data_IF_672519870921
#
_entry.id   IF_672519870921
#
_cell.length_a   1.000
_cell.length_b   1.000
_cell.length_c   1.000
_cell.angle_alpha   90.00
_cell.angle_beta   90.00
_cell.angle_gamma   90.00
#
_symmetry.space_group_name_H-M   'P 1'
#
loop_
_entity.id
_entity.type
_entity.pdbx_description
1 polymer ?
#
# COMPACT_ATOMS: atom_id res chain seq x y z
N UNK A 1 -1.18 27.11 26.63
CA UNK A 1 -2.68 27.53 26.21
C UNK A 1 -2.37 26.07 25.12
N UNK A 2 -3.17 24.80 25.94
CA UNK A 2 -3.77 23.69 25.63
C UNK A 2 -4.82 23.95 24.48
N UNK A 3 -4.11 23.70 23.31
CA UNK A 3 -5.43 23.95 22.20
C UNK A 3 -5.89 22.69 22.00
N UNK A 4 -6.90 22.00 22.06
CA UNK A 4 -8.12 21.06 22.38
C UNK A 4 -7.79 20.80 20.49
N UNK A 5 -7.76 19.71 19.62
CA UNK A 5 -7.79 19.02 18.69
C UNK A 5 -8.10 17.74 18.56
N UNK A 6 -8.13 16.39 19.68
CA UNK A 6 -8.19 15.31 19.36
C UNK A 6 -9.40 14.92 18.30
N UNK A 7 -10.60 15.44 18.35
CA UNK A 7 -11.73 14.77 17.74
C UNK A 7 -12.11 14.98 16.07
N UNK A 8 -11.33 15.78 15.43
CA UNK A 8 -10.96 16.00 14.11
C UNK A 8 -10.06 15.86 13.22
N UNK A 9 -9.14 15.11 13.69
CA UNK A 9 -7.97 13.97 13.67
C UNK A 9 -8.22 12.54 13.33
N UNK A 10 -9.54 12.09 13.82
CA UNK A 10 -9.81 10.87 13.84
C UNK A 10 -11.01 11.19 12.34
N UNK A 11 -11.77 11.89 12.16
CA UNK A 11 -12.51 11.90 11.01
C UNK A 11 -11.75 12.02 9.61
N UNK A 12 -10.32 12.57 9.64
CA UNK A 12 -9.26 12.80 8.53
C UNK A 12 -9.09 11.45 8.08
N UNK A 13 -8.14 11.28 9.29
CA UNK A 13 -7.75 9.78 8.88
C UNK A 13 -8.50 8.53 8.40
N UNK A 14 -9.71 8.14 8.78
CA UNK A 14 -11.27 7.86 8.85
C UNK A 14 -11.32 7.64 7.67
N UNK A 15 -11.67 9.22 7.15
CA UNK A 15 -11.99 9.38 5.55
C UNK A 15 -10.92 8.35 4.87
N UNK A 16 -9.33 8.91 4.96
CA UNK A 16 -8.12 8.88 4.49
C UNK A 16 -8.43 7.51 4.28
N UNK A 17 -8.22 6.56 5.38
CA UNK A 17 -8.26 4.79 5.76
C UNK A 17 -9.14 4.59 4.33
N UNK A 18 -10.21 5.11 4.14
CA UNK A 18 -11.70 4.30 3.52
C UNK A 18 -11.58 4.51 2.18
N UNK A 19 -10.93 6.01 1.92
CA UNK A 19 -10.56 6.27 0.17
C UNK A 19 -9.31 5.26 -0.45
N UNK A 20 -8.59 5.23 0.37
CA UNK A 20 -7.24 4.54 0.41
C UNK A 20 -7.65 3.36 -0.02
N UNK A 21 -8.42 2.40 0.98
CA UNK A 21 -9.34 1.04 0.75
C UNK A 21 -9.93 0.23 -0.69
N UNK A 22 -10.99 1.49 -0.88
CA UNK A 22 -11.78 1.62 -2.00
C UNK A 22 -10.29 1.64 -3.17
N UNK A 23 -9.87 2.95 -3.23
CA UNK A 23 -8.56 2.99 -4.35
C UNK A 23 -7.53 1.93 -4.42
N UNK A 24 -7.27 1.22 -3.89
CA UNK A 24 -6.51 -0.11 -3.79
C UNK A 24 -7.06 -1.77 -4.54
N UNK A 25 -8.71 -1.87 -3.99
CA UNK A 25 -9.69 -2.42 -4.47
C UNK A 25 -9.68 -2.55 -5.79
N UNK A 26 -10.04 -1.06 -6.11
CA UNK A 26 -10.25 -0.63 -7.63
C UNK A 26 -9.26 -0.70 -8.63
N UNK A 27 -7.54 -0.58 -8.08
CA UNK A 27 -6.60 -1.00 -8.78
C UNK A 27 -6.31 -2.68 -8.84
N UNK A 28 -6.71 -2.96 -8.22
CA UNK A 28 -7.17 -4.68 -8.13
C UNK A 28 -7.54 -5.31 -9.74
N UNK A 29 -8.81 -4.48 -9.52
CA UNK A 29 -9.44 -4.72 -10.91
C UNK A 29 -9.49 -4.23 -12.35
N UNK A 30 -8.47 -2.74 -12.12
CA UNK A 30 -8.71 -2.23 -13.48
C UNK A 30 -6.94 -3.10 -13.41
N UNK A 31 -6.12 -3.84 -13.13
CA UNK A 31 -4.88 -4.30 -13.74
C UNK A 31 -5.07 -5.69 -15.06
N UNK A 32 -6.83 -6.01 -14.63
CA UNK A 32 -7.47 -6.72 -15.59
C UNK A 32 -8.44 -6.29 -16.60
N UNK A 33 -8.20 -5.26 -16.91
CA UNK A 33 -9.02 -4.30 -18.02
C UNK A 33 -8.49 -2.91 -18.51
N UNK A 34 -8.11 -2.94 -19.78
CA UNK A 34 -7.72 -1.76 -20.20
C UNK A 34 -8.22 -0.59 -19.47
N UNK A 35 -7.33 0.52 -19.44
CA UNK A 35 -7.31 2.21 -19.27
C UNK A 35 -8.51 2.88 -20.39
N UNK A 36 -9.54 2.72 -19.50
CA UNK A 36 -10.16 3.72 -20.91
C UNK A 36 -9.96 5.49 -20.29
N UNK A 37 -8.97 6.13 -20.70
CA UNK A 37 -8.53 7.51 -21.25
C UNK A 37 -9.23 8.97 -20.74
N UNK A 38 -10.66 8.25 -20.65
CA UNK A 38 -11.80 9.46 -20.97
C UNK A 38 -12.54 9.76 -19.59
N UNK A 39 -12.57 8.69 -18.52
CA UNK A 39 -13.52 8.92 -17.29
C UNK A 39 -12.69 9.63 -15.97
N UNK A 40 -12.88 11.23 -16.27
CA UNK A 40 -12.42 12.19 -15.25
C UNK A 40 -12.74 11.64 -13.82
N UNK A 41 -13.52 11.12 -13.68
CA UNK A 41 -14.09 10.95 -12.44
C UNK A 41 -13.76 9.90 -11.94
N UNK A 42 -13.13 9.22 -12.46
CA UNK A 42 -11.92 7.74 -11.96
C UNK A 42 -10.47 8.06 -11.78
N UNK A 43 -10.11 9.89 -12.13
CA UNK A 43 -8.86 10.56 -12.27
C UNK A 43 -8.88 11.51 -10.57
N UNK A 44 -9.98 11.98 -10.82
CA UNK A 44 -10.13 12.47 -9.38
C UNK A 44 -9.45 12.65 -7.97
N UNK A 45 -10.10 11.20 -7.26
CA UNK A 45 -8.47 10.64 -6.07
C UNK A 45 -7.20 10.77 -6.42
N UNK A 46 -6.81 10.65 -7.72
CA UNK A 46 -5.05 10.64 -8.30
C UNK A 46 -5.28 12.70 -7.83
N UNK A 47 -5.76 13.29 -8.60
CA UNK A 47 -5.57 14.44 -8.53
C UNK A 47 -5.66 15.63 -6.88
N UNK A 48 -6.63 14.77 -6.09
CA UNK A 48 -6.43 15.22 -4.94
C UNK A 48 -5.34 14.69 -3.99
N UNK A 49 -4.66 13.63 -4.03
CA UNK A 49 -3.86 13.33 -3.51
C UNK A 49 -2.57 13.39 -3.95
N UNK A 50 -2.51 14.19 -5.78
CA UNK A 50 -1.04 14.92 -6.15
C UNK A 50 -1.20 16.42 -5.53
N UNK A 51 -2.49 17.11 -5.54
CA UNK A 51 -2.81 18.30 -5.01
C UNK A 51 -2.07 18.42 -3.40
N UNK A 52 -2.53 17.85 -3.32
CA UNK A 52 -2.14 17.45 -1.05
C UNK A 52 -0.86 17.27 -1.06
N UNK A 53 -0.11 16.91 -2.02
CA UNK A 53 1.29 16.31 -1.16
C UNK A 53 2.21 16.77 -2.20
N UNK A 54 1.82 17.75 -3.64
CA UNK A 54 3.07 18.68 -3.71
C UNK A 54 3.06 20.14 -2.75
N UNK A 55 4.72 19.53 -2.73
CA UNK A 55 5.29 21.70 -1.83
C UNK A 55 4.63 22.72 -2.55
N UNK A 56 4.09 23.56 -1.75
CA UNK A 56 3.52 24.58 -2.34
C UNK A 56 4.63 26.04 -2.16
N UNK A 57 4.72 26.84 -3.31
CA UNK A 57 6.28 27.88 -3.55
C UNK A 57 5.74 28.53 -2.57
N UNK A 58 4.99 29.26 -1.73
CA UNK A 58 4.85 30.12 -0.78
C UNK A 58 5.44 29.72 0.80
N UNK A 59 4.90 28.42 1.08
CA UNK A 59 5.06 27.66 2.09
C UNK A 59 6.33 26.72 2.24
N UNK A 60 6.95 26.09 1.79
CA UNK A 60 8.08 25.35 1.27
C UNK A 60 7.75 23.72 1.67
N UNK A 61 6.35 23.80 2.25
CA UNK A 61 5.40 22.38 2.61
C UNK A 61 4.26 22.71 1.88
N UNK A 62 3.35 21.01 1.81
CA UNK A 62 2.83 20.48 1.44
C UNK A 62 1.58 20.72 2.19
N UNK A 63 0.43 21.09 1.64
CA UNK A 63 -1.21 21.22 1.96
C UNK A 63 -1.33 19.79 2.97
N UNK A 64 -1.16 18.80 2.71
CA UNK A 64 -1.09 17.08 3.86
C UNK A 64 -0.39 17.70 4.97
N UNK A 65 1.17 18.28 5.33
CA UNK A 65 1.85 18.38 6.14
C UNK A 65 1.38 19.88 6.89
N UNK A 66 0.81 20.61 6.12
CA UNK A 66 1.05 22.03 6.93
C UNK A 66 -0.49 21.70 7.92
N UNK A 67 -1.08 20.75 7.48
CA UNK A 67 -2.86 20.45 8.02
C UNK A 67 -2.63 19.35 9.25
N UNK A 68 -1.87 18.31 8.85
CA UNK A 68 -1.69 17.09 9.38
C UNK A 68 -0.35 16.89 10.39
N UNK A 69 0.53 17.68 10.22
CA UNK A 69 2.13 17.95 11.16
C UNK A 69 3.20 16.75 10.40
N UNK A 70 2.65 16.11 9.37
CA UNK A 70 3.14 14.47 9.27
C UNK A 70 3.52 14.75 7.51
N UNK A 71 4.66 14.01 7.17
CA UNK A 71 5.00 13.35 6.11
C UNK A 71 3.87 12.70 5.36
N UNK A 72 4.06 12.82 4.05
CA UNK A 72 2.60 11.40 3.39
C UNK A 72 3.33 10.36 3.08
N UNK A 73 2.92 9.42 3.38
CA UNK A 73 3.82 8.21 3.36
C UNK A 73 2.51 6.95 2.11
N UNK A 74 2.93 7.10 1.10
CA UNK A 74 1.91 6.53 0.17
C UNK A 74 1.57 5.14 0.82
N UNK A 75 2.32 4.11 1.11
CA UNK A 75 2.44 2.69 1.70
C UNK A 75 3.18 2.49 2.94
N UNK A 76 2.57 3.13 4.03
CA UNK A 76 3.65 2.69 5.24
C UNK A 76 3.46 1.18 5.56
N UNK A 77 2.86 0.28 5.03
CA UNK A 77 2.78 -1.23 4.65
C UNK A 77 4.05 -1.64 4.62
N UNK A 78 4.99 -1.24 3.81
CA UNK A 78 5.85 -1.75 2.77
C UNK A 78 6.87 -0.94 3.52
N UNK A 79 7.92 -1.86 4.02
CA UNK A 79 9.38 -1.64 4.13
C UNK A 79 9.89 -0.78 3.45
N UNK A 80 10.44 0.32 3.94
CA UNK A 80 11.28 1.67 2.77
C UNK A 80 12.97 1.08 3.24
N UNK A 81 12.97 -0.41 3.96
CA UNK A 81 14.49 -0.81 3.95
C UNK A 81 14.83 -0.92 2.55
N UNK A 82 16.13 -0.44 2.34
CA UNK A 82 16.31 -1.11 0.96
C UNK A 82 16.43 -2.69 0.95
N UNK A 83 16.20 -2.61 -0.50
CA UNK A 83 15.56 -3.68 -0.91
C UNK A 83 16.86 -4.97 -0.46
N UNK A 84 16.35 -6.38 0.50
CA UNK A 84 17.59 -7.04 0.35
C UNK A 84 18.26 -6.96 -0.34
N UNK A 85 19.60 -6.91 0.03
CA UNK A 85 20.93 -6.92 -1.04
C UNK A 85 20.53 -7.82 -1.87
N UNK A 86 20.39 -7.59 -3.15
CA UNK A 86 19.87 -8.43 -4.61
C UNK A 86 20.24 -9.89 -4.29
N UNK A 87 19.36 -11.03 -3.73
CA UNK A 87 19.52 -12.48 -3.94
C UNK A 87 19.95 -12.11 -5.59
N UNK A 88 21.05 -13.55 -5.34
CA UNK A 88 20.83 -13.79 -7.37
C UNK A 88 19.54 -14.35 -7.34
N UNK A 89 19.16 -14.40 -9.06
CA UNK A 89 18.06 -14.82 -9.37
C UNK A 89 18.13 -16.47 -9.28
N UNK A 90 19.32 -16.84 -9.25
CA UNK A 90 19.88 -18.58 -9.09
C UNK A 90 19.49 -19.14 -7.76
N UNK A 91 19.74 -18.76 -6.53
CA UNK A 91 19.76 -18.43 -5.24
C UNK A 91 18.04 -18.35 -4.97
N UNK A 92 17.46 -17.54 -5.31
CA UNK A 92 16.01 -17.58 -5.70
C UNK A 92 15.49 -18.85 -6.01
N UNK A 93 15.73 -18.78 -6.85
CA UNK A 93 15.28 -20.21 -7.65
C UNK A 93 15.32 -21.30 -7.33
N UNK A 94 16.29 -21.52 -6.95
CA UNK A 94 16.79 -22.82 -5.68
C UNK A 94 16.38 -22.63 -4.33
N UNK A 95 16.11 -22.03 -3.57
CA UNK A 95 15.07 -22.17 -2.34
C UNK A 95 13.72 -22.31 -2.95
N UNK A 96 13.28 -21.36 -3.89
CA UNK A 96 11.96 -21.28 -3.99
C UNK A 96 11.78 -23.31 -4.50
N UNK A 97 12.23 -24.22 -5.12
CA UNK A 97 12.60 -25.16 -5.49
C UNK A 97 12.50 -26.27 -4.02
N UNK A 98 13.27 -25.45 -3.38
CA UNK A 98 13.81 -26.47 -2.07
C UNK A 98 12.49 -26.01 -1.30
N UNK A 99 11.69 -24.90 -1.05
CA UNK A 99 10.57 -24.57 -0.40
C UNK A 99 9.50 -25.58 -1.13
N UNK A 100 9.20 -25.37 -2.13
CA UNK A 100 8.10 -25.74 -2.94
C UNK A 100 8.62 -27.82 -2.58
N UNK A 101 9.05 -28.10 -2.68
CA UNK A 101 9.19 -29.87 -2.27
C UNK A 101 9.38 -29.91 -0.62
N UNK A 102 9.56 -29.32 0.19
CA UNK A 102 9.33 -29.25 1.61
C UNK A 102 7.76 -29.01 2.01
N UNK A 103 7.11 -28.03 1.67
CA UNK A 103 5.90 -28.20 1.12
C UNK A 103 5.29 -29.59 0.82
N UNK A 104 5.37 -29.85 -0.82
CA UNK A 104 4.77 -31.03 -0.66
C UNK A 104 4.80 -32.42 0.09
N UNK A 105 6.12 -32.54 0.56
CA UNK A 105 6.28 -33.42 1.85
C UNK A 105 5.54 -33.23 3.79
N UNK A 106 5.11 -32.15 3.51
CA UNK A 106 4.31 -31.49 5.15
C UNK A 106 3.26 -32.25 4.16
N UNK A 107 2.65 -31.76 3.33
CA UNK A 107 1.17 -31.62 2.91
C UNK A 107 1.26 -33.21 3.13
N UNK A 108 1.65 -33.92 2.37
CA UNK A 108 1.15 -35.64 1.93
C UNK A 108 1.39 -36.42 3.48
N UNK A 109 2.83 -35.77 4.49
CA UNK A 109 2.39 -36.27 5.65
C UNK A 109 1.00 -35.72 6.78
N UNK A 110 0.64 -34.52 6.36
CA UNK A 110 -0.73 -34.17 7.05
C UNK A 110 -1.50 -34.79 6.40
N UNK A 111 -1.78 -35.11 4.99
CA UNK A 111 -2.55 -35.82 5.13
C UNK A 111 -2.87 -37.63 5.26
N UNK A 112 -1.41 -38.11 5.57
CA UNK A 112 -1.42 -39.41 5.81
C UNK A 112 -2.34 -39.48 7.58
N UNK A 113 -1.61 -38.39 8.56
CA UNK A 113 -2.15 -38.24 9.95
C UNK A 113 -3.83 -37.93 9.88
N UNK A 114 -4.49 -37.00 8.97
CA UNK A 114 -5.95 -37.51 8.68
C UNK A 114 -6.44 -38.46 8.49
N UNK A 115 -5.83 -39.25 7.55
CA UNK A 115 -6.19 -40.79 7.51
C UNK A 115 -6.30 -41.93 8.21
N UNK A 116 -5.83 -41.38 9.47
CA UNK A 116 -5.36 -42.26 10.48
C UNK A 116 -6.78 -42.14 11.59
#
# INVERSE_FOLDING_TARGET
>A
GSVLFPKKRSFFLCLYAKTNKIYFKKRKKERKGGVSKNNWVDLLPFTEVMYNNVVHSSTGLTPFKVVSGMDFIPMPEYSRDPPPSSVSLTDWMSTLKATWENVKKTLAKAAQTYKR
#
